data_IF_038433611491
#
_entry.id   IF_038433611491
#
_cell.length_a   1.000
_cell.length_b   1.000
_cell.length_c   1.000
_cell.angle_alpha   90.00
_cell.angle_beta   90.00
_cell.angle_gamma   90.00
#
_symmetry.space_group_name_H-M   'P 1'
#
loop_
_entity.id
_entity.type
_entity.pdbx_description
1 polymer ?
#
# COMPACT_ATOMS: atom_id res chain seq x y z
N UNK A 1 -19.45 0.75 -26.59
CA UNK A 1 -20.26 -0.29 -26.98
C UNK A 1 -19.96 -1.42 -27.70
N UNK A 2 -19.38 -1.14 -28.84
CA UNK A 2 -19.01 -2.65 -29.66
C UNK A 2 -17.78 -3.53 -28.91
N UNK A 3 -16.47 -2.94 -27.92
CA UNK A 3 -16.01 -4.17 -27.35
C UNK A 3 -16.40 -5.29 -26.09
N UNK A 4 -17.67 -4.48 -25.58
CA UNK A 4 -18.53 -5.76 -24.93
C UNK A 4 -19.09 -6.63 -25.24
N UNK A 5 -19.38 -6.84 -27.23
CA UNK A 5 -19.98 -8.09 -27.62
C UNK A 5 -19.07 -8.99 -28.35
N UNK A 6 -17.55 -8.19 -28.44
CA UNK A 6 -16.36 -9.24 -28.59
C UNK A 6 -16.24 -9.80 -27.80
N UNK A 7 -15.79 -10.03 -26.53
CA UNK A 7 -16.04 -10.62 -25.64
C UNK A 7 -16.63 -11.78 -25.05
N UNK A 8 -18.14 -11.05 -25.46
CA UNK A 8 -19.14 -12.49 -25.42
C UNK A 8 -19.20 -13.23 -26.08
N UNK A 9 -19.16 -12.54 -27.39
CA UNK A 9 -18.96 -13.64 -28.77
C UNK A 9 -18.13 -14.94 -28.64
N UNK A 10 -16.52 -14.24 -28.36
CA UNK A 10 -15.67 -15.26 -28.16
C UNK A 10 -15.91 -16.26 -26.37
N UNK A 11 -16.73 -15.72 -26.08
CA UNK A 11 -17.18 -16.62 -25.19
C UNK A 11 -18.39 -17.52 -25.23
N UNK A 12 -19.05 -17.09 -25.79
CA UNK A 12 -20.00 -17.81 -26.68
C UNK A 12 -19.78 -18.91 -27.43
N UNK A 13 -18.87 -18.56 -28.76
CA UNK A 13 -17.86 -19.68 -29.39
C UNK A 13 -17.32 -21.07 -29.04
N UNK A 14 -16.46 -20.96 -27.81
CA UNK A 14 -16.17 -21.47 -26.77
C UNK A 14 -17.26 -22.02 -26.04
N UNK A 15 -18.11 -21.97 -25.62
CA UNK A 15 -19.30 -22.30 -25.04
C UNK A 15 -19.97 -24.11 -25.64
N UNK A 16 -19.59 -23.70 -26.93
CA UNK A 16 -20.56 -24.72 -28.28
C UNK A 16 -19.84 -25.98 -28.38
N UNK A 17 -18.85 -26.35 -27.80
CA UNK A 17 -18.41 -27.99 -27.85
C UNK A 17 -19.08 -28.79 -27.02
N UNK A 18 -20.64 -29.38 -27.66
CA UNK A 18 -20.30 -30.76 -26.49
C UNK A 18 -19.75 -31.77 -26.26
N UNK A 19 -19.77 -32.47 -25.13
CA UNK A 19 -20.60 -33.49 -24.55
C UNK A 19 -18.95 -34.28 -24.46
N UNK A 20 -19.64 -34.88 -23.23
CA UNK A 20 -19.13 -36.04 -22.25
C UNK A 20 -18.32 -37.35 -23.04
N UNK A 21 -17.26 -37.31 -23.87
CA UNK A 21 -16.20 -38.62 -23.95
C UNK A 21 -16.26 -38.74 -22.36
N UNK A 22 -16.48 -39.37 -21.55
CA UNK A 22 -16.38 -40.56 -20.71
C UNK A 22 -15.91 -41.29 -20.56
N UNK A 23 -14.82 -41.57 -21.59
CA UNK A 23 -13.69 -42.67 -21.90
C UNK A 23 -12.09 -42.36 -21.66
N UNK A 24 -11.66 -43.48 -20.59
CA UNK A 24 -9.94 -43.59 -20.36
C UNK A 24 -9.92 -45.06 -21.15
N UNK A 25 -8.50 -44.87 -21.70
CA UNK A 25 -7.81 -45.95 -21.49
C UNK A 25 -6.70 -45.76 -20.19
N UNK A 26 -6.63 -46.55 -19.15
CA UNK A 26 -5.43 -46.65 -18.83
C UNK A 26 -4.66 -47.49 -18.34
N UNK A 27 -3.69 -47.48 -18.98
CA UNK A 27 -2.29 -48.35 -18.79
C UNK A 27 -1.47 -48.23 -17.50
N UNK A 28 -2.01 -48.79 -16.67
CA UNK A 28 -2.03 -48.05 -15.18
C UNK A 28 -1.85 -49.99 -14.13
N UNK A 29 -0.66 -49.91 -13.88
CA UNK A 29 -0.86 -51.28 -12.42
C UNK A 29 -0.50 -50.99 -11.69
N UNK A 30 -1.49 -51.33 -10.54
CA UNK A 30 -1.69 -50.87 -9.08
C UNK A 30 -2.06 -49.21 -9.12
N UNK A 31 -2.74 -48.62 -10.07
CA UNK A 31 -3.01 -47.24 -10.33
C UNK A 31 -2.06 -46.50 -10.31
N UNK A 32 -0.47 -46.82 -10.65
CA UNK A 32 0.66 -46.00 -11.31
C UNK A 32 0.41 -47.08 -12.53
N UNK A 33 0.70 -45.53 -13.69
CA UNK A 33 1.13 -45.31 -14.98
C UNK A 33 0.48 -44.18 -15.81
N UNK A 34 0.31 -44.55 -17.04
CA UNK A 34 -0.40 -43.51 -18.19
C UNK A 34 -1.56 -43.76 -18.35
N UNK A 35 -2.59 -42.44 -18.13
CA UNK A 35 -3.68 -42.76 -18.13
C UNK A 35 -4.17 -41.55 -19.82
N UNK A 36 -5.43 -42.30 -20.65
CA UNK A 36 -5.23 -41.59 -21.77
C UNK A 36 -6.73 -41.33 -22.02
N UNK A 37 -7.52 -40.10 -21.50
CA UNK A 37 -9.03 -39.53 -21.38
C UNK A 37 -8.76 -39.30 -19.84
N UNK A 38 -10.31 -39.50 -19.97
CA UNK A 38 -10.84 -38.82 -18.57
C UNK A 38 -10.65 -39.62 -17.38
N UNK A 39 -9.57 -40.71 -17.04
CA UNK A 39 -9.75 -41.35 -15.49
C UNK A 39 -10.03 -40.05 -14.56
N UNK A 40 -10.70 -40.55 -13.46
CA UNK A 40 -11.31 -39.93 -12.00
C UNK A 40 -9.80 -39.86 -10.94
N UNK A 41 -9.24 -41.03 -10.62
CA UNK A 41 -7.87 -41.08 -10.10
C UNK A 41 -7.14 -41.63 -10.82
N UNK A 42 -5.39 -41.20 -11.09
CA UNK A 42 -4.45 -41.89 -11.38
C UNK A 42 -3.19 -41.24 -10.47
N UNK A 43 -2.00 -42.07 -10.38
CA UNK A 43 -0.81 -41.51 -10.27
C UNK A 43 0.15 -42.39 -11.09
N UNK A 44 0.80 -40.99 -11.71
CA UNK A 44 1.41 -41.14 -12.70
C UNK A 44 1.31 -39.76 -14.07
N UNK A 45 1.45 -40.34 -15.61
CA UNK A 45 0.42 -39.39 -16.28
C UNK A 45 -0.61 -39.59 -17.27
N UNK A 46 -1.46 -38.07 -16.86
CA UNK A 46 -2.97 -38.15 -17.25
C UNK A 46 -2.61 -36.81 -18.23
N UNK A 47 -3.03 -37.62 -19.84
CA UNK A 47 -3.22 -36.90 -21.03
C UNK A 47 -4.87 -36.86 -21.41
N UNK A 48 -5.55 -35.98 -20.87
CA UNK A 48 -6.89 -35.28 -21.77
C UNK A 48 -7.00 -34.74 -22.51
N UNK A 49 -8.67 -34.28 -23.36
CA UNK A 49 -8.23 -33.22 -23.55
C UNK A 49 -9.52 -32.67 -23.24
N UNK A 50 -10.04 -33.21 -22.73
CA UNK A 50 -11.27 -32.15 -21.42
C UNK A 50 -11.03 -32.89 -20.36
N UNK A 51 -10.88 -31.99 -18.99
CA UNK A 51 -10.79 -32.60 -18.08
C UNK A 51 -12.51 -32.35 -16.82
N UNK A 52 -12.61 -33.38 -17.21
CA UNK A 52 -14.57 -33.50 -16.38
C UNK A 52 -14.40 -34.94 -15.33
N UNK A 53 -14.55 -34.59 -14.01
CA UNK A 53 -14.80 -35.29 -13.23
C UNK A 53 -13.52 -36.31 -12.65
N UNK A 54 -12.52 -35.19 -12.48
CA UNK A 54 -11.34 -35.38 -12.19
C UNK A 54 -11.47 -35.63 -10.38
N UNK A 55 -11.01 -36.16 -9.53
CA UNK A 55 -11.04 -36.25 -8.05
C UNK A 55 -9.16 -36.20 -7.78
N UNK A 56 -8.41 -37.19 -8.32
CA UNK A 56 -6.99 -37.07 -7.75
C UNK A 56 -6.17 -37.16 -8.76
N UNK A 57 -5.21 -36.54 -8.93
CA UNK A 57 -3.99 -36.69 -9.81
C UNK A 57 -2.31 -36.55 -8.82
N UNK A 58 -1.90 -37.66 -8.79
CA UNK A 58 -0.69 -37.47 -8.13
C UNK A 58 0.36 -37.65 -9.43
N UNK A 59 0.71 -36.91 -10.12
CA UNK A 59 2.13 -36.89 -11.16
C UNK A 59 1.94 -35.90 -11.99
N UNK A 60 1.48 -36.49 -13.22
CA UNK A 60 1.12 -35.13 -13.83
C UNK A 60 -0.07 -34.91 -14.96
N UNK A 61 -0.96 -33.85 -14.86
CA UNK A 61 -2.47 -33.97 -15.43
C UNK A 61 -1.94 -33.14 -16.60
N UNK A 62 -1.86 -33.55 -18.05
CA UNK A 62 -1.74 -32.18 -18.83
C UNK A 62 -3.85 -32.19 -20.17
N UNK A 63 -4.08 -31.41 -20.02
CA UNK A 63 -5.16 -31.07 -20.37
C UNK A 63 -4.99 -30.21 -21.88
N UNK A 64 -5.69 -30.78 -23.02
CA UNK A 64 -5.16 -30.12 -23.80
C UNK A 64 -6.46 -28.67 -24.45
N UNK A 65 -7.66 -29.17 -24.16
CA UNK A 65 -8.41 -28.13 -24.18
C UNK A 65 -8.99 -27.74 -22.60
N UNK A 66 -10.05 -26.75 -22.37
CA UNK A 66 -11.11 -26.21 -21.20
C UNK A 66 -10.85 -26.93 -20.14
N UNK A 67 -10.65 -27.08 -19.07
CA UNK A 67 -10.97 -28.60 -18.08
C UNK A 67 -12.26 -27.73 -17.36
N UNK A 68 -12.93 -28.93 -17.03
CA UNK A 68 -14.57 -28.61 -16.47
C UNK A 68 -14.50 -28.36 -15.22
N UNK A 69 -15.77 -27.63 -14.61
CA UNK A 69 -15.54 -27.54 -13.00
C UNK A 69 -15.22 -28.92 -12.10
N UNK A 70 -13.95 -28.83 -11.64
CA UNK A 70 -14.03 -30.30 -11.27
C UNK A 70 -13.65 -29.52 -9.49
N UNK A 71 -14.69 -29.59 -8.57
CA UNK A 71 -14.47 -29.05 -7.13
C UNK A 71 -14.08 -29.86 -6.20
N UNK A 72 -13.79 -31.34 -6.93
CA UNK A 72 -13.19 -32.32 -5.66
C UNK A 72 -11.55 -32.41 -6.25
N UNK A 73 -11.09 -32.22 -7.32
CA UNK A 73 -9.67 -32.60 -7.92
C UNK A 73 -8.83 -32.22 -7.13
N UNK A 74 -7.68 -32.99 -6.60
CA UNK A 74 -6.79 -32.55 -6.03
C UNK A 74 -5.36 -33.08 -6.65
N UNK A 75 -4.47 -32.20 -7.32
CA UNK A 75 -3.52 -32.19 -8.33
C UNK A 75 -2.26 -32.21 -7.74
N UNK A 76 -2.08 -33.32 -7.31
CA UNK A 76 0.10 -33.18 -6.66
C UNK A 76 0.76 -33.67 -7.42
N UNK A 77 1.74 -32.46 -7.85
CA UNK A 77 2.45 -32.70 -9.34
C UNK A 77 2.68 -31.48 -9.79
N UNK A 78 2.32 -31.87 -11.15
CA UNK A 78 1.92 -30.41 -12.17
C UNK A 78 0.60 -31.11 -12.62
N UNK A 79 -0.14 -30.00 -13.01
CA UNK A 79 -1.22 -29.59 -13.72
C UNK A 79 -0.92 -28.51 -14.67
N UNK A 80 -0.98 -29.27 -16.24
CA UNK A 80 -0.81 -28.52 -17.20
C UNK A 80 -2.00 -28.25 -18.39
N UNK A 81 -2.33 -26.83 -18.58
CA UNK A 81 -3.17 -27.28 -19.60
C UNK A 81 -3.12 -26.15 -20.35
N UNK A 82 -3.65 -26.02 -21.98
CA UNK A 82 -3.53 -24.93 -22.74
C UNK A 82 -4.77 -23.88 -23.04
N UNK A 83 -5.97 -24.42 -22.16
CA UNK A 83 -6.50 -23.20 -21.83
C UNK A 83 -6.30 -22.71 -20.11
N UNK A 84 -6.05 -24.26 -19.39
CA UNK A 84 -5.56 -24.13 -17.82
C UNK A 84 -6.06 -25.40 -17.34
N UNK A 85 -5.12 -25.67 -15.96
CA UNK A 85 -5.90 -26.24 -15.05
C UNK A 85 -7.28 -26.03 -14.06
N UNK A 86 -8.32 -26.32 -14.18
CA UNK A 86 -9.42 -25.73 -12.91
C UNK A 86 -9.46 -27.40 -12.21
N UNK A 87 -8.91 -26.92 -10.68
CA UNK A 87 -9.07 -27.61 -9.77
C UNK A 87 -9.62 -27.39 -7.99
N UNK A 88 -9.70 -27.85 -7.74
CA UNK A 88 -10.22 -27.75 -6.22
C UNK A 88 -8.64 -27.12 -5.28
N UNK A 89 -7.58 -28.15 -5.38
CA UNK A 89 -6.19 -27.68 -4.68
C UNK A 89 -5.12 -28.21 -5.93
N UNK A 90 -4.16 -27.48 -5.84
CA UNK A 90 -3.00 -28.08 -6.82
C UNK A 90 -2.08 -28.31 -5.45
N UNK A 91 -1.11 -28.73 -5.57
CA UNK A 91 0.17 -28.62 -4.66
C UNK A 91 1.12 -29.17 -5.79
N UNK A 92 1.73 -28.16 -6.19
CA UNK A 92 3.08 -28.69 -7.22
C UNK A 92 3.23 -27.11 -8.07
N UNK A 93 3.10 -27.85 -9.19
CA UNK A 93 3.41 -26.96 -10.77
C UNK A 93 1.91 -26.82 -11.13
N UNK A 94 1.40 -25.57 -11.62
CA UNK A 94 0.16 -25.06 -12.19
C UNK A 94 0.59 -24.22 -13.49
N UNK A 95 0.51 -24.84 -14.48
CA UNK A 95 0.41 -23.93 -15.81
C UNK A 95 -1.01 -24.15 -17.16
N UNK A 96 -1.16 -23.07 -16.99
CA UNK A 96 -2.74 -22.40 -17.75
C UNK A 96 -1.85 -21.64 -18.80
N UNK A 97 -2.28 -22.03 -20.48
CA UNK A 97 -1.84 -20.91 -21.53
C UNK A 97 -2.60 -19.94 -21.59
N UNK A 98 -4.06 -19.90 -20.79
CA UNK A 98 -4.68 -18.87 -20.23
C UNK A 98 -4.90 -18.63 -19.17
N UNK A 99 -5.26 -19.31 -18.33
CA UNK A 99 -5.93 -19.17 -16.99
C UNK A 99 -5.45 -20.39 -16.02
N UNK A 100 -4.38 -20.14 -14.73
CA UNK A 100 -5.06 -21.30 -13.59
C UNK A 100 -5.70 -20.92 -12.46
N UNK A 101 -6.79 -21.90 -12.28
CA UNK A 101 -7.59 -21.59 -11.39
C UNK A 101 -7.91 -22.62 -10.22
N UNK A 102 -7.86 -22.57 -9.20
CA UNK A 102 -8.37 -23.08 -8.08
C UNK A 102 -9.03 -22.24 -7.18
N UNK A 103 -10.58 -23.41 -6.84
CA UNK A 103 -11.38 -23.20 -5.73
C UNK A 103 -11.04 -22.99 -4.31
N UNK A 104 -10.17 -23.67 -4.12
CA UNK A 104 -9.28 -23.58 -2.60
C UNK A 104 -7.52 -23.12 -3.12
N UNK A 105 -6.77 -23.92 -2.14
CA UNK A 105 -5.42 -23.67 -2.33
C UNK A 105 -4.84 -23.66 -3.20
N UNK A 106 -3.94 -23.39 -3.71
CA UNK A 106 -2.63 -23.61 -4.60
C UNK A 106 -1.09 -23.21 -3.83
N UNK A 107 -0.88 -24.53 -3.46
CA UNK A 107 0.89 -24.15 -3.33
C UNK A 107 2.10 -24.90 -4.24
N UNK A 108 3.00 -23.92 -4.61
CA UNK A 108 4.04 -24.29 -5.54
C UNK A 108 4.54 -23.09 -6.42
N UNK A 109 4.15 -23.48 -7.77
CA UNK A 109 4.22 -22.25 -8.84
C UNK A 109 3.13 -22.18 -9.46
N UNK A 110 2.69 -21.37 -10.04
CA UNK A 110 1.77 -21.03 -10.89
C UNK A 110 1.83 -20.47 -11.69
N UNK A 111 1.23 -20.73 -13.30
CA UNK A 111 1.32 -19.95 -14.21
C UNK A 111 0.34 -19.69 -15.15
N UNK A 112 -0.31 -18.46 -15.40
CA UNK A 112 -1.26 -18.27 -15.90
C UNK A 112 -1.19 -17.02 -17.02
N UNK A 113 -1.34 -17.25 -18.65
CA UNK A 113 -1.45 -16.31 -19.32
C UNK A 113 -1.83 -15.32 -19.24
N UNK A 114 -3.44 -15.27 -19.16
CA UNK A 114 -3.93 -13.64 -18.33
C UNK A 114 -3.75 -13.68 -17.11
N UNK A 115 -4.27 -15.07 -16.27
CA UNK A 115 -4.29 -14.91 -14.84
C UNK A 115 -4.28 -16.15 -14.31
N UNK A 116 -4.34 -16.09 -12.73
CA UNK A 116 -4.28 -17.07 -11.98
C UNK A 116 -5.28 -16.80 -11.19
N UNK A 117 -5.99 -17.51 -10.93
CA UNK A 117 -7.13 -17.41 -9.59
C UNK A 117 -7.30 -18.02 -8.40
N UNK A 118 -7.18 -17.86 -7.44
CA UNK A 118 -6.97 -18.43 -6.16
C UNK A 118 -8.00 -18.85 -5.25
N UNK A 119 -9.23 -19.66 -5.07
CA UNK A 119 -10.56 -19.30 -4.26
C UNK A 119 -10.12 -19.15 -3.01
N UNK A 120 -8.75 -19.98 -2.66
CA UNK A 120 -8.42 -19.88 -1.04
C UNK A 120 -7.18 -18.89 -1.14
N UNK A 121 -5.97 -20.05 -0.58
CA UNK A 121 -4.78 -19.44 -0.07
C UNK A 121 -3.79 -19.56 -1.58
N UNK A 122 -2.96 -18.65 -1.98
CA UNK A 122 -1.70 -19.32 -2.80
C UNK A 122 -0.59 -18.66 -1.91
N UNK A 123 0.32 -19.95 -1.53
CA UNK A 123 1.33 -20.63 -0.80
C UNK A 123 2.27 -21.06 -2.25
N UNK A 124 3.52 -19.81 -2.28
CA UNK A 124 4.75 -19.58 -3.27
C UNK A 124 4.54 -18.72 -4.07
N UNK A 125 4.74 -19.30 -5.74
CA UNK A 125 5.02 -18.13 -6.87
C UNK A 125 3.72 -18.03 -7.52
N UNK A 126 3.09 -17.23 -8.16
CA UNK A 126 1.77 -16.87 -8.75
C UNK A 126 2.60 -15.95 -9.98
N UNK A 127 2.68 -16.37 -11.00
CA UNK A 127 2.61 -15.22 -12.25
C UNK A 127 1.53 -15.21 -13.00
N UNK A 128 1.51 -13.82 -13.67
CA UNK A 128 0.01 -14.23 -14.90
C UNK A 128 0.35 -12.43 -15.16
N UNK A 129 0.23 -12.50 -16.58
CA UNK A 129 0.33 -11.23 -17.57
C UNK A 129 -0.72 -10.25 -17.05
N UNK A 130 -2.21 -10.68 -17.02
CA UNK A 130 -2.93 -9.77 -16.46
C UNK A 130 -3.12 -9.82 -14.92
N UNK A 131 -3.23 -10.86 -14.39
CA UNK A 131 -3.62 -11.27 -12.83
C UNK A 131 -2.84 -11.90 -12.12
N UNK A 132 -2.73 -11.86 -10.96
CA UNK A 132 -2.47 -13.02 -10.10
C UNK A 132 -3.90 -12.33 -8.59
N UNK A 133 -4.63 -13.09 -8.18
CA UNK A 133 -4.90 -12.72 -7.34
C UNK A 133 -5.91 -14.10 -6.42
N UNK A 134 -5.49 -14.11 -4.94
CA UNK A 134 -6.02 -14.93 -4.33
C UNK A 134 -7.41 -14.36 -3.49
N UNK A 135 -8.63 -15.20 -2.85
CA UNK A 135 -9.40 -14.99 -2.67
C UNK A 135 -8.99 -14.70 -1.00
N UNK A 136 -8.16 -15.62 -0.51
CA UNK A 136 -7.57 -15.69 0.91
C UNK A 136 -6.31 -15.00 1.24
N UNK A 137 -5.20 -15.68 1.56
CA UNK A 137 -4.05 -14.99 1.66
C UNK A 137 -3.11 -15.22 0.80
N UNK A 138 -2.05 -14.31 0.27
CA UNK A 138 -0.81 -14.72 -0.08
C UNK A 138 0.34 -15.17 0.68
N UNK A 139 1.02 -16.00 0.44
CA UNK A 139 2.30 -16.16 1.24
C UNK A 139 3.02 -16.88 -0.10
N UNK A 140 4.09 -15.43 -0.23
CA UNK A 140 5.12 -16.20 -0.99
C UNK A 140 5.39 -14.77 -2.28
N UNK A 141 5.50 -14.92 -3.63
CA UNK A 141 5.22 -14.30 -4.75
C UNK A 141 4.15 -14.10 -5.35
N UNK A 142 3.83 -12.88 -5.54
CA UNK A 142 2.41 -12.88 -6.76
C UNK A 142 2.94 -11.51 -7.68
N UNK A 143 2.81 -11.79 -8.89
CA UNK A 143 3.21 -11.10 -10.18
C UNK A 143 2.29 -10.91 -11.20
N UNK A 144 1.74 -9.68 -11.36
CA UNK A 144 0.33 -9.48 -12.29
C UNK A 144 0.70 -8.42 -13.31
N UNK A 145 0.48 -8.68 -14.60
CA UNK A 145 0.71 -7.18 -15.20
C UNK A 145 -0.23 -6.04 -14.77
N UNK A 146 -1.87 -6.35 -14.81
CA UNK A 146 -2.76 -5.75 -14.07
C UNK A 146 -3.26 -5.34 -13.10
N UNK A 147 -3.12 -6.54 -12.23
CA UNK A 147 -3.13 -6.62 -10.45
C UNK A 147 -2.76 -7.36 -10.01
N UNK A 148 -2.03 -7.70 -8.67
CA UNK A 148 -1.63 -8.98 -8.22
C UNK A 148 -1.65 -8.19 -6.84
N UNK A 149 -2.03 -9.78 -5.66
CA UNK A 149 -2.59 -9.63 -4.15
C UNK A 149 -3.77 -10.28 -3.99
N UNK A 150 -4.30 -10.20 -2.81
CA UNK A 150 -5.11 -10.69 -1.80
C UNK A 150 -6.15 -10.00 -1.57
N UNK A 151 -7.49 -10.83 -1.44
CA UNK A 151 -8.55 -10.44 -0.42
C UNK A 151 -8.40 -10.37 0.94
N UNK A 152 -7.06 -11.37 1.44
CA UNK A 152 -6.57 -11.35 2.49
C UNK A 152 -5.78 -10.63 2.46
N UNK A 153 -4.88 -11.46 3.28
CA UNK A 153 -3.42 -10.88 4.38
C UNK A 153 -2.34 -10.90 2.89
N UNK A 154 -1.47 -10.02 2.60
CA UNK A 154 -0.18 -10.49 1.51
C UNK A 154 1.07 -10.14 2.15
N UNK A 155 1.59 -11.69 2.34
CA UNK A 155 2.87 -11.88 3.30
C UNK A 155 3.92 -12.46 2.34
N UNK A 156 4.42 -11.23 1.96
CA UNK A 156 5.60 -11.99 0.82
C UNK A 156 5.42 -10.58 0.14
N UNK A 157 5.47 -10.36 -1.46
CA UNK A 157 5.70 -10.04 -2.53
C UNK A 157 4.17 -9.92 -3.61
N UNK A 158 4.23 -8.92 -3.62
CA UNK A 158 3.08 -8.15 -4.66
C UNK A 158 3.56 -7.24 -5.64
N UNK A 159 3.90 -7.77 -6.62
CA UNK A 159 4.46 -7.22 -8.09
C UNK A 159 3.16 -7.07 -8.75
N UNK A 160 2.98 -5.89 -9.75
CA UNK A 160 2.32 -5.27 -10.79
C UNK A 160 2.72 -4.00 -11.37
N UNK A 161 2.36 -3.83 -12.84
CA UNK A 161 2.56 -2.97 -13.74
C UNK A 161 1.40 -1.74 -13.24
N UNK A 162 0.17 -2.51 -12.48
CA UNK A 162 -1.40 -1.83 -12.86
C UNK A 162 -1.14 -1.48 -10.64
N UNK A 163 -1.96 -2.77 -10.39
CA UNK A 163 -2.30 -2.73 -8.62
C UNK A 163 -1.47 -3.83 -8.36
N UNK A 164 -1.13 -3.60 -7.13
CA UNK A 164 -0.59 -4.06 -5.74
C UNK A 164 -1.73 -3.67 -4.48
N UNK A 165 -2.64 -4.78 -4.58
CA UNK A 165 -3.55 -4.75 -2.81
C UNK A 165 -3.70 -5.72 -1.93
N UNK A 166 -3.75 -5.44 -1.00
CA UNK A 166 -4.27 -6.27 -0.21
C UNK A 166 -5.28 -5.76 0.75
N UNK A 167 -6.34 -6.81 0.46
CA UNK A 167 -7.55 -6.15 1.37
C UNK A 167 -7.72 -6.00 3.10
N UNK A 168 -7.02 -6.71 3.12
CA UNK A 168 -6.34 -6.69 5.01
C UNK A 168 -4.96 -6.43 5.16
N UNK A 169 -4.41 -7.02 5.50
CA UNK A 169 -2.49 -6.25 5.81
C UNK A 169 -1.67 -6.74 5.06
N UNK A 170 -0.76 -5.69 4.51
CA UNK A 170 0.21 -6.64 4.14
C UNK A 170 1.68 -6.59 5.00
N UNK A 171 2.47 -7.54 4.48
CA UNK A 171 3.75 -7.43 4.93
C UNK A 171 4.74 -8.06 3.65
N UNK A 172 5.63 -6.89 3.77
CA UNK A 172 7.02 -7.71 2.88
C UNK A 172 6.61 -6.16 2.02
N UNK A 173 6.92 -6.85 0.57
CA UNK A 173 7.11 -5.89 -0.91
C UNK A 173 5.50 -5.88 -1.35
N UNK A 174 5.09 -4.29 -1.65
CA UNK A 174 4.40 -4.49 -3.05
C UNK A 174 4.56 -2.75 -3.33
N UNK A 175 4.91 -3.78 -5.06
CA UNK A 175 5.58 -2.29 -5.36
C UNK A 175 4.51 -2.57 -7.11
N UNK A 176 4.04 -1.37 -6.96
CA UNK A 176 2.96 -1.12 -8.46
C UNK A 176 3.25 -0.10 -9.16
N UNK A 177 2.56 0.02 -10.54
CA UNK A 177 3.14 1.20 -11.62
C UNK A 177 1.76 2.13 -11.58
N UNK A 178 0.89 1.48 -11.16
CA UNK A 178 -0.18 2.30 -10.78
C UNK A 178 -0.56 2.91 -9.62
N UNK A 179 -0.92 1.87 -8.69
CA UNK A 179 -1.17 2.31 -7.47
C UNK A 179 -0.72 1.06 -6.27
N UNK A 180 -0.41 0.54 -4.73
CA UNK A 180 -0.41 0.01 -3.96
C UNK A 180 -1.16 0.36 -2.85
N UNK A 181 -1.94 -1.25 -2.21
CA UNK A 181 -2.57 -0.69 -0.93
C UNK A 181 -2.94 -1.71 0.01
N UNK A 182 -3.08 -1.46 1.08
CA UNK A 182 -3.59 -2.38 2.09
C UNK A 182 -4.50 -1.49 2.84
N UNK A 183 -6.00 -2.52 3.32
CA UNK A 183 -6.94 -2.01 3.56
C UNK A 183 -6.89 -1.42 5.06
N UNK A 184 -5.99 -2.58 5.53
CA UNK A 184 -5.67 -2.39 7.34
C UNK A 184 -4.11 -1.76 7.38
N UNK A 185 -3.75 -2.60 7.79
CA UNK A 185 -2.37 -2.29 7.94
C UNK A 185 -0.96 -2.70 7.20
N UNK A 186 0.06 -1.72 7.04
CA UNK A 186 0.70 -1.90 5.76
C UNK A 186 2.39 -1.84 6.43
N UNK A 187 3.03 -3.27 6.75
CA UNK A 187 4.36 -3.32 7.11
C UNK A 187 5.33 -3.56 6.10
N UNK A 188 6.38 -3.08 6.03
CA UNK A 188 7.41 -2.88 5.20
C UNK A 188 7.15 -1.68 4.18
N UNK A 189 7.95 -2.04 2.58
CA UNK A 189 7.56 -1.32 1.75
C UNK A 189 6.45 -1.31 1.01
N UNK A 190 6.05 -0.56 0.85
CA UNK A 190 4.66 0.00 -0.09
C UNK A 190 4.74 0.97 -0.83
N UNK A 191 5.00 0.79 -2.02
CA UNK A 191 5.74 1.60 -2.49
C UNK A 191 5.04 1.54 -4.90
N UNK A 192 4.99 2.62 -5.33
CA UNK A 192 3.67 3.39 -6.39
C UNK A 192 4.62 4.38 -7.32
N UNK A 193 4.51 4.37 -8.36
CA UNK A 193 4.00 5.39 -9.33
C UNK A 193 2.91 6.33 -8.78
N UNK A 194 2.03 5.56 -8.80
CA UNK A 194 0.80 6.81 -8.36
C UNK A 194 0.62 6.76 -6.95
N UNK A 195 0.09 6.41 -6.41
CA UNK A 195 -1.04 6.47 -4.79
C UNK A 195 -0.52 5.13 -3.91
N UNK A 196 -0.20 5.67 -3.23
CA UNK A 196 -0.35 4.97 -1.95
C UNK A 196 -0.96 5.07 -0.95
N UNK A 197 -1.41 3.53 0.05
CA UNK A 197 -2.38 4.05 1.30
C UNK A 197 -2.01 2.66 1.76
N UNK A 198 -2.16 3.07 3.48
CA UNK A 198 -2.85 1.62 4.78
C UNK A 198 -3.16 2.48 5.01
N UNK A 199 -5.17 1.89 5.04
CA UNK A 199 -6.29 2.40 5.53
C UNK A 199 -6.20 2.68 7.52
N UNK A 200 -5.46 1.89 8.08
CA UNK A 200 -4.67 1.90 9.63
C UNK A 200 -3.84 2.27 9.73
N UNK A 201 -2.93 1.62 10.17
CA UNK A 201 -1.48 1.56 10.92
C UNK A 201 -0.32 1.55 9.64
N UNK A 202 0.41 1.84 9.21
CA UNK A 202 1.66 1.99 8.54
C UNK A 202 2.98 1.82 8.85
N UNK A 203 4.05 0.71 8.86
CA UNK A 203 5.42 0.60 9.14
C UNK A 203 6.43 0.38 8.17
N UNK A 204 7.13 1.09 7.84
CA UNK A 204 8.34 1.51 6.79
C UNK A 204 8.48 2.68 5.92
N UNK A 205 8.13 1.95 4.87
CA UNK A 205 8.25 2.75 3.49
C UNK A 205 7.29 2.40 2.29
N UNK A 206 6.70 4.25 2.92
CA UNK A 206 5.08 3.99 2.36
C UNK A 206 5.19 5.23 1.07
N UNK A 207 5.84 5.39 0.36
CA UNK A 207 6.14 5.96 -1.09
C UNK A 207 5.05 5.50 -2.64
N UNK A 208 4.55 6.57 -2.64
CA UNK A 208 3.73 7.40 -3.78
C UNK A 208 4.22 8.11 -4.86
N UNK A 209 4.70 7.87 -5.80
CA UNK A 209 4.95 9.41 -7.14
C UNK A 209 3.82 9.69 -7.07
N UNK A 210 2.89 10.01 -6.64
CA UNK A 210 1.66 10.78 -6.77
C UNK A 210 1.10 11.22 -5.28
N UNK A 211 0.91 10.12 -4.20
CA UNK A 211 0.62 10.37 -2.93
C UNK A 211 0.77 9.68 -2.65
N UNK A 212 0.75 9.67 -0.93
CA UNK A 212 1.26 8.70 0.56
C UNK A 212 0.25 9.07 1.25
N UNK A 213 -0.73 8.08 2.01
CA UNK A 213 -1.46 8.17 2.84
C UNK A 213 -1.50 6.25 3.82
N UNK A 214 -1.71 7.28 5.28
CA UNK A 214 -2.23 6.57 6.01
C UNK A 214 -3.22 6.67 7.33
N UNK A 215 -3.63 5.96 7.35
CA UNK A 215 -5.32 6.09 8.29
C UNK A 215 -5.42 6.93 9.60
N UNK A 216 -4.29 5.94 10.30
CA UNK A 216 -4.57 6.05 12.09
C UNK A 216 -2.53 6.37 12.18
N UNK A 217 -1.94 5.12 12.20
CA UNK A 217 -0.48 5.64 12.83
C UNK A 217 0.70 5.46 12.03
N UNK A 218 1.80 5.82 12.01
CA UNK A 218 2.67 5.87 11.46
C UNK A 218 4.08 5.57 12.08
N UNK A 219 4.92 4.50 11.46
CA UNK A 219 5.89 4.45 11.71
C UNK A 219 7.08 4.52 11.00
N UNK A 220 8.07 5.65 10.63
CA UNK A 220 9.05 5.21 9.46
C UNK A 220 9.08 6.58 8.41
N UNK A 221 8.91 6.35 6.59
CA UNK A 221 8.91 6.98 6.24
C UNK A 221 7.32 6.85 5.27
N UNK A 222 6.67 8.20 5.07
CA UNK A 222 5.60 8.16 4.63
C UNK A 222 6.01 9.58 3.45
N UNK A 223 6.09 9.44 1.95
CA UNK A 223 6.26 10.14 0.74
C UNK A 223 5.69 10.39 0.01
N UNK A 224 5.00 11.33 -0.75
CA UNK A 224 4.16 11.32 -1.83
C UNK A 224 4.91 12.62 -2.59
N UNK A 225 4.93 12.08 -3.96
CA UNK A 225 5.18 13.84 -5.02
C UNK A 225 4.41 14.42 -4.96
N UNK A 226 3.74 14.66 -4.57
CA UNK A 226 2.07 15.99 -4.71
C UNK A 226 1.82 16.08 -3.26
N UNK A 227 1.73 15.06 -2.50
CA UNK A 227 1.38 14.96 -1.09
C UNK A 227 1.44 13.90 -0.33
N UNK A 228 1.35 13.96 1.66
CA UNK A 228 1.63 12.58 2.24
C UNK A 228 0.90 13.45 3.35
N UNK A 229 0.31 12.46 4.06
CA UNK A 229 -0.33 12.91 5.09
C UNK A 229 -0.99 10.95 6.15
N UNK A 230 -0.65 11.25 7.19
CA UNK A 230 -0.73 10.78 8.40
C UNK A 230 -2.08 11.08 9.21
N UNK A 231 -3.16 10.37 9.31
CA UNK A 231 -4.18 10.27 9.68
C UNK A 231 -4.30 10.74 11.39
N UNK A 232 -3.34 10.38 11.87
CA UNK A 232 -3.68 10.10 13.39
C UNK A 232 -2.04 10.56 14.19
N UNK A 233 -1.19 9.72 14.42
CA UNK A 233 0.18 9.92 14.78
C UNK A 233 1.63 9.75 14.24
N UNK A 234 2.93 9.73 14.58
CA UNK A 234 3.64 9.96 13.31
C UNK A 234 4.76 9.35 14.40
N UNK A 235 5.95 8.49 13.93
CA UNK A 235 7.30 8.43 14.30
C UNK A 235 8.05 8.37 12.82
N UNK A 236 8.47 9.78 12.82
CA UNK A 236 9.77 9.39 11.83
C UNK A 236 9.41 10.47 10.45
N UNK A 237 9.59 10.44 9.23
CA UNK A 237 9.86 11.34 8.35
C UNK A 237 7.82 11.02 7.73
N UNK A 238 7.25 12.48 7.47
CA UNK A 238 6.24 12.41 6.13
C UNK A 238 7.34 13.78 5.40
N UNK A 239 6.70 13.31 3.87
CA UNK A 239 7.08 14.21 2.93
C UNK A 239 6.64 14.32 1.76
N UNK A 240 6.06 15.96 1.32
CA UNK A 240 4.94 15.96 0.52
C UNK A 240 5.84 17.25 -0.71
N UNK A 241 5.46 17.18 -1.87
CA UNK A 241 5.71 18.41 -2.39
C UNK A 241 5.14 19.65 -2.57
N UNK A 242 3.93 19.56 -2.62
CA UNK A 242 2.83 21.00 -1.93
C UNK A 242 2.20 20.59 -0.80
N UNK A 243 2.14 19.01 0.13
CA UNK A 243 1.62 19.23 1.34
C UNK A 243 1.41 18.26 1.93
N UNK A 244 2.70 18.24 3.12
CA UNK A 244 2.20 17.23 4.17
C UNK A 244 1.91 17.28 5.26
N UNK A 245 1.79 16.63 5.66
CA UNK A 245 0.45 16.62 7.36
C UNK A 245 0.57 15.38 8.15
N UNK A 246 0.18 15.68 9.48
CA UNK A 246 -0.03 14.97 10.54
C UNK A 246 -0.97 15.36 11.19
N UNK A 247 -2.33 14.44 11.23
CA UNK A 247 -3.23 15.02 11.87
C UNK A 247 -3.82 15.06 13.12
N UNK A 248 -2.77 14.37 13.45
CA UNK A 248 -2.59 14.58 15.50
C UNK A 248 -0.94 14.68 15.94
N UNK A 249 -0.71 13.39 16.38
CA UNK A 249 0.87 13.94 17.15
C UNK A 249 1.55 13.85 16.03
N UNK A 250 2.90 14.63 16.10
CA UNK A 250 4.05 14.00 15.42
C UNK A 250 4.92 13.80 17.00
N UNK A 251 5.54 12.32 17.13
CA UNK A 251 6.25 11.44 18.58
C UNK A 251 7.31 12.18 18.50
N UNK A 252 7.96 11.92 17.47
CA UNK A 252 9.71 12.17 16.97
C UNK A 252 9.76 12.17 15.33
N UNK A 253 9.96 13.23 14.92
CA UNK A 253 10.49 13.13 13.65
C UNK A 253 10.38 14.67 12.71
N UNK A 254 10.04 14.19 11.48
CA UNK A 254 10.07 15.54 10.58
C UNK A 254 8.97 15.92 10.18
N UNK A 255 8.32 16.98 9.57
CA UNK A 255 7.17 17.18 8.24
C UNK A 255 7.57 17.83 7.19
N UNK A 256 7.56 17.52 6.40
CA UNK A 256 8.94 18.34 5.67
C UNK A 256 7.88 18.66 3.89
N UNK A 257 7.58 19.62 3.81
CA UNK A 257 6.66 20.46 2.59
C UNK A 257 7.30 21.43 1.67
N UNK A 258 7.48 21.45 0.10
CA UNK A 258 7.81 22.43 -0.69
C UNK A 258 6.30 23.74 -0.32
N UNK A 259 5.18 23.26 -0.20
CA UNK A 259 4.20 23.74 0.04
C UNK A 259 3.72 23.99 1.58
N UNK A 260 2.59 23.39 1.86
CA UNK A 260 2.49 23.29 3.58
C UNK A 260 2.69 22.45 4.22
N UNK A 261 3.63 22.74 5.59
CA UNK A 261 3.67 21.37 6.74
C UNK A 261 3.11 21.75 7.50
N UNK A 262 2.23 20.51 8.22
CA UNK A 262 1.72 20.90 9.19
C UNK A 262 1.21 19.45 10.27
N UNK A 263 1.29 19.77 11.86
CA UNK A 263 0.58 18.98 12.79
C UNK A 263 -0.57 19.37 13.54
N UNK A 264 -1.37 18.57 13.63
CA UNK A 264 -2.43 18.71 13.60
C UNK A 264 -2.91 19.25 15.47
N UNK A 265 -2.08 18.50 16.04
CA UNK A 265 -1.95 18.44 17.69
C UNK A 265 -0.61 18.93 18.04
N UNK A 266 0.33 17.83 18.70
CA UNK A 266 1.44 18.19 19.39
C UNK A 266 2.22 17.49 18.67
N UNK A 267 3.65 18.12 18.53
CA UNK A 267 4.56 17.92 17.37
C UNK A 267 6.28 18.10 18.42
N UNK A 268 6.93 16.92 18.26
CA UNK A 268 8.56 16.65 19.08
C UNK A 268 8.75 16.62 17.48
N UNK A 269 9.68 17.56 17.30
CA UNK A 269 11.21 17.52 16.31
C UNK A 269 10.89 18.39 15.15
N UNK A 270 11.26 18.28 13.76
CA UNK A 270 10.96 20.08 12.80
C UNK A 270 9.36 19.19 12.35
N UNK A 271 8.79 20.67 11.77
CA UNK A 271 7.80 20.83 10.64
C UNK A 271 8.13 22.15 9.69
N UNK A 272 8.48 21.98 8.56
CA UNK A 272 9.16 22.60 7.32
C UNK A 272 8.54 23.13 5.99
N UNK A 273 7.90 23.75 6.02
CA UNK A 273 6.92 24.20 4.90
C UNK A 273 7.56 25.22 3.98
N UNK A 274 7.46 25.18 2.74
CA UNK A 274 8.39 26.04 2.22
C UNK A 274 7.40 27.17 1.79
N UNK A 275 6.04 27.30 1.99
CA UNK A 275 5.42 28.14 1.92
C UNK A 275 4.65 28.36 3.57
N UNK A 276 4.49 27.62 4.68
CA UNK A 276 4.27 27.83 5.59
C UNK A 276 4.16 26.55 6.40
N UNK A 277 4.37 26.44 7.75
CA UNK A 277 4.25 25.70 8.44
C UNK A 277 3.88 25.80 9.93
N UNK A 278 2.94 24.67 10.43
CA UNK A 278 1.95 24.94 11.55
C UNK A 278 2.28 23.85 12.22
N UNK A 279 1.81 23.97 13.64
CA UNK A 279 0.97 23.00 14.45
C UNK A 279 0.61 23.63 15.60
N UNK A 280 -1.16 22.11 15.42
CA UNK A 280 -1.70 22.93 16.44
C UNK A 280 -1.65 23.54 17.39
N UNK A 281 -1.01 22.79 18.46
CA UNK A 281 -1.22 22.36 19.68
C UNK A 281 0.23 23.03 20.66
N UNK A 282 0.69 21.87 20.96
CA UNK A 282 1.79 22.30 21.68
C UNK A 282 3.51 21.52 20.72
N UNK A 283 4.46 22.31 20.70
CA UNK A 283 5.14 22.13 19.73
C UNK A 283 6.53 22.20 20.47
N UNK A 284 7.49 21.18 20.84
CA UNK A 284 8.88 20.54 21.12
C UNK A 284 9.82 20.49 19.83
N UNK A 285 10.59 21.37 19.29
CA UNK A 285 11.58 21.30 18.23
C UNK A 285 11.46 22.83 17.33
N UNK A 286 11.48 22.42 15.95
CA UNK A 286 11.69 23.47 14.77
C UNK A 286 10.48 23.36 14.20
N UNK A 287 9.77 24.48 14.20
CA UNK A 287 9.22 24.83 12.88
C UNK A 287 9.58 26.06 11.91
N UNK A 288 9.49 25.85 10.88
CA UNK A 288 10.15 26.88 9.92
C UNK A 288 8.85 26.98 8.56
N UNK A 289 8.67 28.38 8.13
CA UNK A 289 7.47 28.49 7.14
C UNK A 289 8.15 29.40 6.50
N UNK A 290 8.54 29.57 4.93
CA UNK A 290 8.92 30.35 4.01
C UNK A 290 8.36 31.60 3.89
N UNK A 291 6.82 31.34 4.05
CA UNK A 291 6.16 33.00 4.49
C UNK A 291 5.59 32.46 5.89
N UNK A 292 5.04 32.27 6.48
CA UNK A 292 4.48 32.21 7.70
C UNK A 292 5.04 30.59 8.13
N UNK A 293 4.80 30.22 9.44
CA UNK A 293 5.37 29.15 11.04
C UNK A 293 4.64 29.59 11.72
N UNK A 294 3.77 28.97 12.51
CA UNK A 294 3.28 29.16 13.86
C UNK A 294 2.86 27.86 14.79
N UNK A 295 2.85 27.91 16.01
CA UNK A 295 2.75 27.11 16.96
C UNK A 295 1.59 27.58 17.86
N UNK A 296 0.17 26.80 17.89
CA UNK A 296 -1.13 27.79 18.45
C UNK A 296 -1.13 27.52 20.05
N UNK A 297 -0.32 26.61 20.44
CA UNK A 297 -0.39 26.87 22.38
C UNK A 297 1.16 26.90 22.65
N UNK A 298 1.88 26.17 22.89
CA UNK A 298 3.06 26.50 23.80
C UNK A 298 4.24 25.78 22.51
N UNK A 299 5.37 26.70 22.68
CA UNK A 299 6.37 26.29 22.07
C UNK A 299 7.62 25.98 22.65
N UNK A 300 8.55 24.78 22.91
CA UNK A 300 9.70 24.62 23.73
C UNK A 300 10.78 24.62 22.27
N UNK A 301 11.51 25.53 21.99
CA UNK A 301 12.06 25.53 20.42
C UNK A 301 12.47 26.91 19.56
N UNK A 302 12.28 26.47 18.78
CA UNK A 302 12.41 27.30 17.27
C UNK A 302 11.01 27.81 16.34
N UNK A 303 11.26 28.79 15.97
CA UNK A 303 9.67 29.20 14.68
C UNK A 303 10.07 30.01 14.36
N UNK A 304 10.26 29.52 12.95
CA UNK A 304 10.83 31.21 12.10
C UNK A 304 10.01 31.19 11.28
N UNK A 305 9.72 32.48 10.44
CA UNK A 305 8.78 32.50 9.60
C UNK A 305 9.31 33.82 8.46
N UNK A 306 8.94 33.50 7.47
CA UNK A 306 9.78 34.75 6.02
C UNK A 306 8.79 36.17 6.41
N UNK A 307 8.05 35.73 6.77
CA UNK A 307 7.10 37.23 6.98
C UNK A 307 6.34 37.57 8.46
N UNK A 308 6.09 36.07 8.62
CA UNK A 308 5.57 36.27 10.04
C UNK A 308 5.86 34.88 11.42
N UNK A 309 6.24 35.63 12.56
CA UNK A 309 6.13 33.69 13.00
C UNK A 309 5.41 34.22 14.29
N UNK A 310 4.72 33.34 14.84
CA UNK A 310 3.94 33.22 16.65
C UNK A 310 3.79 31.88 17.12
N UNK A 311 4.11 32.15 18.65
CA UNK A 311 3.52 31.02 19.38
C UNK A 311 2.36 31.67 19.75
N UNK A 312 0.84 30.73 20.38
CA UNK A 312 0.18 31.17 20.56
C UNK A 312 -0.33 31.65 21.62
N UNK A 313 0.28 30.59 22.93
CA UNK A 313 0.39 30.95 24.44
C UNK A 313 1.71 31.30 25.19
N UNK A 314 2.28 29.97 25.08
CA UNK A 314 3.91 29.99 25.97
C UNK A 314 5.02 29.63 24.81
N UNK A 315 5.92 30.94 24.97
CA UNK A 315 7.36 30.83 24.28
C UNK A 315 8.53 30.18 25.52
N UNK A 316 9.18 29.39 25.01
CA UNK A 316 10.42 29.03 25.48
C UNK A 316 11.46 28.71 24.50
N UNK A 317 12.11 29.91 24.03
CA UNK A 317 12.89 29.81 23.07
C UNK A 317 13.16 31.16 22.18
N UNK A 318 12.84 30.52 20.69
CA UNK A 318 13.51 31.75 19.62
C UNK A 318 11.92 31.35 18.60
N UNK A 319 11.24 32.82 18.47
CA UNK A 319 10.17 33.33 17.41
C UNK A 319 10.34 34.24 16.85
N UNK A 320 11.38 34.45 15.13
CA UNK A 320 11.32 35.51 14.09
C UNK A 320 10.38 35.55 13.41
N UNK A 321 10.33 36.81 12.66
CA UNK A 321 9.64 37.29 11.04
C UNK A 321 10.43 38.25 10.88
N UNK A 322 10.63 38.18 9.09
CA UNK A 322 11.06 39.24 8.63
C UNK A 322 10.08 40.37 9.13
N UNK A 323 9.06 40.65 8.76
CA UNK A 323 7.64 41.64 9.21
C UNK A 323 7.26 41.03 10.78
N UNK A 324 6.73 40.34 11.28
CA UNK A 324 6.36 40.44 12.51
C UNK A 324 6.26 39.20 13.31
N UNK A 325 7.07 39.41 14.67
CA UNK A 325 6.91 38.05 15.43
C UNK A 325 6.44 38.65 16.77
N UNK A 326 5.40 37.17 17.38
CA UNK A 326 4.99 37.09 18.57
C UNK A 326 4.42 36.18 19.33
N UNK A 327 4.74 36.26 20.70
CA UNK A 327 4.25 35.04 21.57
C UNK A 327 2.50 35.71 22.34
N UNK A 328 1.59 34.96 22.46
CA UNK A 328 0.26 35.27 22.60
C UNK A 328 0.41 35.59 24.25
N UNK A 329 0.68 35.09 24.93
CA UNK A 329 0.96 35.17 26.61
C UNK A 329 2.20 35.21 27.24
N UNK A 330 2.69 34.05 27.15
CA UNK A 330 4.44 34.23 28.26
C UNK A 330 5.31 34.33 27.44
N UNK A 331 6.29 34.73 27.51
CA UNK A 331 7.52 34.42 26.37
C UNK A 331 9.18 34.62 27.27
N UNK A 332 9.76 33.01 27.40
CA UNK A 332 11.50 33.54 27.81
C UNK A 332 12.25 32.86 26.46
N UNK A 333 12.76 34.00 26.19
CA UNK A 333 13.60 34.09 24.75
C UNK A 333 14.07 35.14 24.16
N UNK A 334 13.70 35.16 22.80
CA UNK A 334 13.91 35.85 21.79
C UNK A 334 12.86 36.07 21.13
N UNK A 335 12.52 37.44 20.64
CA UNK A 335 11.47 37.85 20.03
C UNK A 335 11.50 38.55 18.89
N UNK A 336 11.68 38.32 18.32
CA UNK A 336 12.32 39.66 16.57
C UNK A 336 11.82 39.59 15.74
N UNK A 337 10.91 40.45 15.30
CA UNK A 337 10.11 41.16 13.95
C UNK A 337 10.90 42.30 13.27
N UNK A 338 11.11 42.08 11.69
CA UNK A 338 11.89 43.77 11.23
C UNK A 338 10.99 44.39 11.08
N UNK A 339 9.76 44.46 11.65
CA UNK A 339 9.07 45.68 11.42
C UNK A 339 8.30 45.98 12.86
N UNK A 340 7.86 44.32 13.58
CA UNK A 340 7.91 44.58 14.97
C UNK A 340 7.36 43.17 15.33
N UNK A 341 7.60 43.36 17.11
CA UNK A 341 7.84 42.31 17.89
C UNK A 341 6.78 42.63 19.41
N UNK A 342 6.05 41.49 19.41
CA UNK A 342 5.31 41.78 20.52
C UNK A 342 4.97 40.15 21.66
N UNK A 343 4.51 40.58 23.03
CA UNK A 343 4.62 39.89 23.83
C UNK A 343 3.39 40.22 24.51
N UNK A 344 1.98 39.36 24.57
CA UNK A 344 1.23 39.59 25.43
C UNK A 344 1.00 39.70 27.01
N UNK A 345 1.90 39.05 27.58
CA UNK A 345 1.81 39.34 28.81
C UNK A 345 3.55 39.45 29.62
N UNK A 346 3.72 38.43 30.21
CA UNK A 346 4.85 38.36 30.55
C UNK A 346 6.32 37.89 30.03
N UNK A 347 7.57 38.59 30.05
CA UNK A 347 8.46 38.62 29.40
C UNK A 347 9.63 38.41 29.91
N UNK A 348 10.69 37.89 29.62
CA UNK A 348 11.93 37.18 30.50
C UNK A 348 13.34 37.51 29.17
N UNK A 349 14.00 38.08 28.60
CA UNK A 349 14.68 38.09 27.84
C UNK A 349 14.68 39.06 26.74
N UNK A 350 14.77 38.53 25.67
CA UNK A 350 15.45 39.49 24.35
C UNK A 350 14.70 40.31 23.26
N UNK A 351 13.47 40.84 22.90
CA UNK A 351 12.60 41.42 22.42
C UNK A 351 13.02 42.32 21.20
N UNK A 352 13.00 42.12 20.37
CA UNK A 352 13.77 43.06 18.95
C UNK A 352 12.67 43.54 17.84
N UNK A 353 12.23 44.82 17.60
CA UNK A 353 11.39 45.17 15.94
C UNK A 353 12.12 46.60 15.62
N UNK A 354 12.31 46.42 14.34
CA UNK A 354 12.54 47.48 13.62
C UNK A 354 11.57 48.72 14.15
N UNK A 355 10.73 48.99 14.15
CA UNK A 355 9.68 50.45 14.21
C UNK A 355 9.08 50.27 15.52
N UNK A 356 8.83 48.61 16.38
CA UNK A 356 8.25 48.58 17.71
C UNK A 356 7.72 47.58 18.34
N UNK A 357 8.60 47.52 19.45
CA UNK A 357 8.34 46.06 20.09
C UNK A 357 7.21 46.56 21.31
N UNK A 358 6.46 45.74 21.88
CA UNK A 358 5.49 45.85 23.18
C UNK A 358 5.81 44.85 23.90
N UNK A 359 5.52 44.77 25.01
CA UNK A 359 5.18 43.64 25.90
C UNK A 359 3.56 44.18 27.21
N UNK A 360 2.62 43.16 26.85
CA UNK A 360 1.59 43.79 27.70
C UNK A 360 1.53 43.66 29.32
N UNK A 361 2.60 43.33 29.96
CA UNK A 361 2.28 43.40 31.41
C UNK A 361 4.03 43.48 31.79
N UNK A 362 4.63 42.86 32.42
CA UNK A 362 6.39 42.46 33.14
C UNK A 362 6.87 42.33 32.19
N UNK A 363 8.30 42.83 32.38
CA UNK A 363 9.28 42.52 31.63
C UNK A 363 10.87 42.30 32.15
#
# INVERSE_FOLDING_TARGET
MMRRYLLFTAILVLSFIPTRAAASVDLAVSGWGLSLGNSNRINGLRLNFIDDGLEAVTGVNVTLWKAQRNPNAVIRGAAVGLVGPYARRIDGLAIGGIYTITEHDLRGISFGGLGVDVGGDLTGLGLGLGGVIAVQDVHGIVVGGIRSGARGDVNGMALSLGIAAAERNSRGLMLAGGGAWAVHDAHGFVLAAGGVGAGHNGRGFIVGGVGAAVGHNAAGLVAGGLGAGVGHSMTGLVGGGFGAGVGHDLNLGAVLSLGGAGVGHDGLGVVVGGVGAGVGHDHTGIVLGGLGAGVGHSLNGIVLGGVGASAGHELNGIVGGIIGAGAGHSARGLVFGGIGSGVGHDFTGITVGGLGTGVGHSL
#
